data_IF_971907663831
#
_entry.id   IF_971907663831
#
_cell.length_a   1.000
_cell.length_b   1.000
_cell.length_c   1.000
_cell.angle_alpha   90.00
_cell.angle_beta   90.00
_cell.angle_gamma   90.00
#
_symmetry.space_group_name_H-M   'P 1'
#
loop_
_entity.id
_entity.type
_entity.pdbx_description
1 polymer ?
#
# COMPACT_ATOMS: atom_id res chain seq x y z
N UNK A 1 -35.83 -32.79 -4.53
CA UNK A 1 -35.39 -31.72 -3.41
C UNK A 1 -33.88 -31.28 -3.96
N UNK A 2 -34.16 -30.26 -5.16
CA UNK A 2 -32.74 -29.57 -5.49
C UNK A 2 -31.94 -29.02 -4.41
N UNK A 3 -30.87 -29.14 -3.57
CA UNK A 3 -30.47 -28.31 -2.74
C UNK A 3 -30.03 -27.72 -3.47
N UNK A 4 -30.84 -26.04 -3.84
CA UNK A 4 -29.87 -25.09 -4.66
C UNK A 4 -28.44 -24.75 -3.81
N UNK A 5 -27.34 -25.45 -4.33
CA UNK A 5 -26.35 -24.75 -4.21
C UNK A 5 -26.04 -23.06 -4.32
N UNK A 6 -25.82 -22.69 -2.72
CA UNK A 6 -25.88 -20.92 -2.74
C UNK A 6 -24.42 -20.72 -3.80
N UNK A 7 -24.96 -20.72 -4.73
CA UNK A 7 -23.66 -19.71 -5.80
C UNK A 7 -23.25 -18.66 -4.57
N UNK A 8 -22.01 -18.95 -4.38
CA UNK A 8 -21.55 -17.95 -3.31
C UNK A 8 -21.89 -16.18 -3.49
N UNK A 9 -22.88 -15.57 -3.18
CA UNK A 9 -23.70 -14.32 -3.16
C UNK A 9 -22.34 -13.85 -3.23
N UNK A 10 -22.14 -12.69 -4.71
CA UNK A 10 -20.98 -11.94 -5.06
C UNK A 10 -21.41 -10.86 -3.96
N UNK A 11 -20.47 -10.36 -3.38
CA UNK A 11 -20.49 -9.16 -2.61
C UNK A 11 -21.32 -7.69 -3.43
N UNK A 12 -22.28 -7.51 -2.86
CA UNK A 12 -23.15 -6.20 -4.21
C UNK A 12 -22.16 -4.82 -3.14
N UNK A 13 -21.92 -3.66 -3.91
CA UNK A 13 -21.58 -2.66 -3.41
C UNK A 13 -22.61 -1.99 -2.50
N UNK A 14 -23.78 -2.04 -3.30
CA UNK A 14 -24.65 -0.67 -2.29
C UNK A 14 -25.32 -1.58 -0.87
N UNK A 15 -25.40 -3.05 -0.59
CA UNK A 15 -25.52 -3.71 0.55
C UNK A 15 -24.23 -2.60 2.04
N UNK A 16 -23.16 -2.00 1.28
CA UNK A 16 -22.42 -1.68 2.04
C UNK A 16 -22.40 0.18 2.08
N UNK A 17 -23.38 0.58 1.33
CA UNK A 17 -24.22 1.96 1.64
C UNK A 17 -22.69 3.21 0.78
N UNK A 18 -22.33 1.89 -1.15
CA UNK A 18 -21.32 2.60 -1.63
C UNK A 18 -21.67 2.61 -3.09
N UNK A 19 -21.23 4.34 -3.34
CA UNK A 19 -21.80 4.57 -4.81
C UNK A 19 -20.81 4.27 -5.64
N UNK A 20 -21.02 4.50 -6.50
CA UNK A 20 -20.12 3.79 -7.78
C UNK A 20 -19.34 5.18 -8.16
N UNK A 21 -19.06 6.44 -7.50
CA UNK A 21 -17.87 7.14 -7.31
C UNK A 21 -17.28 6.70 -6.38
N UNK A 22 -17.78 6.17 -5.25
CA UNK A 22 -16.58 6.02 -3.69
C UNK A 22 -15.59 4.41 -4.26
N UNK A 23 -16.18 3.58 -5.32
CA UNK A 23 -15.49 2.54 -5.76
C UNK A 23 -14.10 2.90 -6.63
N UNK A 24 -14.21 4.48 -7.19
CA UNK A 24 -13.06 5.12 -7.82
C UNK A 24 -12.47 5.36 -6.75
N UNK A 25 -12.24 5.65 -4.89
CA UNK A 25 -11.77 5.66 -4.13
C UNK A 25 -10.24 4.98 -4.69
N UNK A 26 -9.13 5.73 -4.91
CA UNK A 26 -7.46 5.12 -5.93
C UNK A 26 -6.50 4.85 -4.51
N UNK A 27 -6.94 5.48 -3.26
CA UNK A 27 -6.40 5.05 -1.83
C UNK A 27 -6.67 4.01 -1.59
N UNK A 28 -5.37 3.01 -1.05
CA UNK A 28 -5.23 1.72 -0.63
C UNK A 28 -3.89 1.93 0.05
N UNK A 29 -3.75 1.65 1.68
CA UNK A 29 -2.67 1.70 2.29
C UNK A 29 -1.69 1.27 1.93
N UNK A 30 -1.77 -0.09 0.90
CA UNK A 30 -0.76 -0.71 -0.01
C UNK A 30 0.27 0.32 -0.46
N UNK A 31 -0.51 1.15 -1.57
CA UNK A 31 -0.10 1.67 -2.67
C UNK A 31 0.72 3.48 -1.91
N UNK A 32 -0.08 3.72 -0.88
CA UNK A 32 -0.13 5.13 0.00
C UNK A 32 1.57 4.78 0.57
N UNK A 33 1.33 3.58 1.63
CA UNK A 33 2.63 3.33 1.70
C UNK A 33 4.15 2.86 0.68
N UNK A 34 3.78 2.28 -0.06
CA UNK A 34 4.60 2.12 -1.30
C UNK A 34 5.53 3.86 -1.92
N UNK A 35 4.20 4.70 -2.00
CA UNK A 35 4.81 5.67 -2.31
C UNK A 35 5.34 6.40 -1.64
N UNK A 36 5.25 6.63 0.30
CA UNK A 36 6.27 7.16 1.35
C UNK A 36 7.01 5.79 1.06
N UNK A 37 7.34 5.05 0.95
CA UNK A 37 8.72 4.50 0.99
C UNK A 37 10.15 4.45 -0.32
N UNK A 38 9.30 4.51 -1.50
CA UNK A 38 10.11 5.04 -2.38
C UNK A 38 10.56 6.18 -2.46
N UNK A 39 9.38 7.75 -2.12
CA UNK A 39 9.91 9.07 -1.71
C UNK A 39 11.08 9.17 -0.46
N UNK A 40 11.11 8.28 0.84
CA UNK A 40 11.58 8.15 2.06
C UNK A 40 12.90 7.81 1.28
N UNK A 41 12.82 6.62 0.50
CA UNK A 41 14.53 5.95 0.18
C UNK A 41 14.68 7.08 -1.14
N UNK A 42 14.06 7.77 -1.67
CA UNK A 42 15.03 8.67 -2.88
C UNK A 42 15.42 10.10 -2.05
N UNK A 43 14.67 10.17 -1.18
CA UNK A 43 15.03 11.52 -0.49
C UNK A 43 16.39 11.24 0.30
N UNK A 44 16.35 10.75 1.03
CA UNK A 44 17.88 10.42 1.78
C UNK A 44 18.86 9.94 0.96
N UNK A 45 18.68 9.08 -0.36
CA UNK A 45 19.48 8.49 -1.58
C UNK A 45 20.47 9.68 -2.25
N UNK A 46 19.36 10.82 -2.12
CA UNK A 46 19.40 12.12 -2.74
C UNK A 46 20.51 12.64 -2.07
N UNK A 47 19.66 13.05 -0.99
CA UNK A 47 20.37 13.55 0.29
C UNK A 47 22.19 13.35 0.50
N UNK A 48 22.30 11.71 0.77
CA UNK A 48 23.52 11.50 0.98
C UNK A 48 24.67 11.65 -0.71
N UNK A 49 24.09 11.12 -1.52
CA UNK A 49 24.94 12.03 -2.93
C UNK A 49 25.39 13.07 -2.96
N UNK A 50 24.86 13.63 -2.35
CA UNK A 50 24.95 15.51 -2.81
C UNK A 50 26.26 15.58 -0.94
N UNK A 51 26.00 14.89 -0.01
CA UNK A 51 26.98 14.95 0.82
C UNK A 51 28.18 14.30 0.54
N UNK A 52 28.32 12.98 -0.10
CA UNK A 52 29.39 12.39 -0.38
C UNK A 52 29.92 12.92 -1.55
N UNK A 53 29.04 13.42 -2.34
CA UNK A 53 30.20 14.37 -3.31
C UNK A 53 30.83 15.68 -3.13
N UNK A 54 30.35 16.12 -1.97
CA UNK A 54 30.97 17.36 -1.37
C UNK A 54 32.09 16.88 -0.40
N UNK A 55 32.51 15.49 -0.19
CA UNK A 55 33.27 15.27 0.80
C UNK A 55 34.61 14.36 0.58
N UNK A 56 34.35 13.89 -1.11
CA UNK A 56 35.02 13.15 -1.58
C UNK A 56 35.78 13.48 -2.99
N UNK A 57 37.06 13.37 -2.92
CA UNK A 57 37.98 13.19 -4.28
C UNK A 57 37.75 11.39 -4.93
N UNK A 58 37.97 11.38 -6.11
CA UNK A 58 36.87 12.20 -7.03
C UNK A 58 35.40 11.77 -6.74
N UNK A 59 34.65 13.06 -6.72
CA UNK A 59 32.85 13.64 -6.29
C UNK A 59 32.47 12.55 -7.00
N UNK A 60 32.47 11.63 -8.14
CA UNK A 60 31.45 11.08 -8.39
C UNK A 60 31.70 9.45 -7.52
N UNK A 61 32.77 9.23 -7.45
CA UNK A 61 32.50 7.45 -6.43
C UNK A 61 31.91 8.44 -5.25
N UNK A 62 32.61 9.18 -4.50
CA UNK A 62 31.59 10.48 -3.25
C UNK A 62 30.12 10.30 -3.59
N UNK A 63 29.58 10.29 -4.86
CA UNK A 63 27.98 10.49 -5.26
C UNK A 63 27.42 9.17 -5.07
N UNK A 64 28.63 8.20 -5.78
CA UNK A 64 27.57 6.88 -5.85
C UNK A 64 27.52 5.85 -4.08
N UNK A 65 28.78 6.23 -3.54
CA UNK A 65 29.14 5.50 -2.15
C UNK A 65 27.72 6.21 -0.99
N UNK A 66 27.69 7.59 -1.34
CA UNK A 66 26.56 8.80 -0.71
C UNK A 66 25.33 8.11 -1.07
N UNK A 67 24.97 7.80 -2.89
CA UNK A 67 23.72 7.35 -3.11
C UNK A 67 23.26 5.64 -2.27
N UNK A 68 23.95 4.84 -2.53
CA UNK A 68 23.53 3.80 -2.28
C UNK A 68 23.57 3.69 -0.63
N UNK A 69 24.49 4.36 0.13
CA UNK A 69 24.39 3.97 1.49
C UNK A 69 22.97 5.20 2.33
N UNK A 70 22.94 6.15 1.21
CA UNK A 70 21.07 6.56 1.35
C UNK A 70 20.43 6.19 1.25
N UNK A 71 20.67 5.14 -0.15
CA UNK A 71 18.99 4.20 -0.41
C UNK A 71 18.93 3.10 0.61
N UNK A 72 20.22 2.89 1.32
CA UNK A 72 19.73 1.54 2.70
C UNK A 72 18.94 2.08 3.83
N UNK A 73 19.95 3.46 4.31
CA UNK A 73 19.22 3.95 5.40
C UNK A 73 17.24 4.32 5.26
N UNK A 74 17.31 4.72 3.72
CA UNK A 74 16.00 5.46 3.23
C UNK A 74 14.98 4.08 2.84
N UNK A 75 15.88 2.79 2.74
CA UNK A 75 15.23 1.63 2.31
C UNK A 75 14.59 1.34 3.62
N UNK A 76 15.15 1.46 5.02
CA UNK A 76 14.86 1.00 6.44
C UNK A 76 13.12 1.74 6.69
N UNK A 77 14.08 3.21 6.96
CA UNK A 77 13.01 4.40 6.95
C UNK A 77 11.56 3.87 6.19
N UNK A 78 11.32 4.19 5.07
CA UNK A 78 10.94 3.72 3.62
C UNK A 78 9.80 2.44 4.04
N UNK A 79 10.46 1.54 4.31
CA UNK A 79 9.86 0.53 5.21
C UNK A 79 9.05 0.30 6.11
N UNK A 80 9.47 1.30 7.47
CA UNK A 80 9.07 1.54 8.42
C UNK A 80 7.61 2.10 8.59
N UNK A 81 8.10 3.49 7.50
CA UNK A 81 6.80 4.11 6.86
C UNK A 81 5.69 3.65 6.39
N UNK A 82 6.02 2.41 5.81
CA UNK A 82 4.72 2.15 4.93
C UNK A 82 4.32 0.70 6.12
N UNK A 83 4.90 0.45 6.94
CA UNK A 83 4.40 -0.95 7.95
C UNK A 83 3.71 0.22 8.52
N UNK A 84 4.12 1.62 9.13
CA UNK A 84 3.43 1.93 10.41
C UNK A 84 2.07 2.56 9.47
N UNK A 85 2.02 2.85 8.33
CA UNK A 85 0.72 3.43 7.33
C UNK A 85 -0.21 2.02 7.17
N UNK A 86 0.43 0.90 7.33
CA UNK A 86 -0.25 -0.35 7.26
C UNK A 86 -1.40 -0.55 8.74
N UNK A 87 -0.21 -0.54 9.74
CA UNK A 87 -0.90 -0.50 11.20
C UNK A 87 -1.56 0.66 11.57
N UNK A 88 -1.88 1.59 10.58
CA UNK A 88 -2.72 2.79 11.22
C UNK A 88 -3.82 2.20 10.45
N UNK A 89 -3.99 1.64 9.83
CA UNK A 89 -5.03 1.74 8.44
C UNK A 89 -6.36 1.50 9.22
N UNK A 90 -6.37 1.04 9.88
CA UNK A 90 -8.04 0.83 10.56
C UNK A 90 -8.45 2.45 11.67
N UNK A 91 -7.01 2.85 11.75
CA UNK A 91 -7.53 4.57 12.46
C UNK A 91 -8.03 5.39 11.66
N UNK A 92 -7.53 4.64 10.03
CA UNK A 92 -8.05 5.73 8.71
C UNK A 92 -9.35 5.28 8.49
N UNK A 93 -9.74 4.15 7.99
CA UNK A 93 -11.31 3.27 8.60
C UNK A 93 -12.07 4.02 9.32
N UNK A 94 -12.11 4.24 10.77
CA UNK A 94 -12.77 5.09 11.71
C UNK A 94 -12.79 6.77 11.02
N UNK A 95 -11.65 7.36 10.88
CA UNK A 95 -12.11 8.54 10.85
C UNK A 95 -12.70 9.06 9.52
N UNK A 96 -12.31 7.74 8.22
CA UNK A 96 -12.78 8.13 7.17
C UNK A 96 -13.77 6.98 6.58
N UNK A 97 -15.74 7.06 6.82
CA UNK A 97 -16.22 6.54 7.23
C UNK A 97 -16.51 5.84 5.65
N UNK A 98 -16.37 6.69 4.51
CA UNK A 98 -16.42 6.06 3.12
C UNK A 98 -15.00 5.07 2.74
N UNK A 99 -14.28 5.40 3.44
CA UNK A 99 -12.85 4.36 3.27
C UNK A 99 -13.40 3.41 3.99
N UNK A 100 -13.48 3.42 5.04
CA UNK A 100 -13.92 2.30 5.98
C UNK A 100 -15.04 1.45 5.48
N UNK A 101 -16.13 1.83 4.58
CA UNK A 101 -17.10 0.95 4.00
C UNK A 101 -16.65 0.26 2.86
N UNK A 102 -15.55 0.66 2.02
CA UNK A 102 -15.26 0.35 1.15
C UNK A 102 -14.03 -0.73 1.15
N UNK A 103 -13.36 -0.63 2.62
CA UNK A 103 -11.99 -1.54 2.65
C UNK A 103 -13.21 -2.82 3.40
N UNK A 104 -14.58 -2.83 3.79
CA UNK A 104 -14.95 -4.16 4.31
C UNK A 104 -15.52 -5.00 3.06
N UNK A 105 -15.86 -3.71 2.05
CA UNK A 105 -16.81 -4.50 0.89
C UNK A 105 -15.36 -4.86 0.08
N UNK A 106 -14.12 -4.75 0.07
CA UNK A 106 -12.88 -5.04 -0.94
C UNK A 106 -12.29 -6.60 0.29
N UNK A 107 -12.42 -6.62 1.45
CA UNK A 107 -12.32 -7.70 2.07
C UNK A 107 -13.22 -8.87 1.82
N UNK A 108 -14.65 -8.70 1.64
CA UNK A 108 -15.15 -9.56 1.76
C UNK A 108 -15.50 -10.11 -0.29
N UNK A 109 -14.79 -9.42 -0.91
CA UNK A 109 -14.47 -9.56 -2.27
C UNK A 109 -13.59 -10.45 -2.52
N UNK A 110 -12.63 -10.31 -1.31
CA UNK A 110 -11.52 -10.85 -1.48
C UNK A 110 -11.67 -12.41 -1.24
N UNK A 111 -12.50 -12.35 0.14
CA UNK A 111 -12.90 -13.50 0.76
C UNK A 111 -13.83 -14.72 -0.65
N UNK A 112 -14.76 -13.98 -1.25
CA UNK A 112 -15.65 -14.49 -2.45
C UNK A 112 -14.98 -15.48 -3.50
N UNK A 113 -13.88 -14.55 -3.65
CA UNK A 113 -12.81 -15.14 -4.72
C UNK A 113 -12.06 -15.81 -4.18
N UNK A 114 -11.85 -15.71 -3.00
CA UNK A 114 -11.20 -17.77 -2.57
C UNK A 114 -11.68 -18.25 -2.28
N UNK A 115 -12.99 -18.39 -1.99
CA UNK A 115 -13.47 -20.00 -2.24
C UNK A 115 -13.93 -19.83 -3.39
N UNK A 116 -14.14 -19.33 -4.63
CA UNK A 116 -14.34 -19.63 -5.85
C UNK A 116 -13.10 -20.49 -6.39
N UNK A 117 -11.90 -20.04 -6.04
CA UNK A 117 -10.61 -20.59 -6.51
C UNK A 117 -10.97 -21.96 -5.42
N UNK A 118 -11.05 -21.92 -4.97
CA UNK A 118 -11.44 -23.90 -4.13
C UNK A 118 -12.24 -24.54 -4.89
N UNK A 119 -13.34 -23.90 -5.34
CA UNK A 119 -14.63 -24.95 -5.56
C UNK A 119 -13.82 -25.51 -7.09
N UNK A 120 -13.22 -24.53 -8.06
CA UNK A 120 -12.85 -25.64 -8.95
C UNK A 120 -11.28 -26.09 -8.63
N UNK A 121 -10.42 -25.98 -7.88
CA UNK A 121 -9.31 -26.96 -7.78
C UNK A 121 -9.80 -28.28 -7.20
#
# INVERSE_FOLDING_TARGET
>A
MVEEATEAARPVPEDYGLEAGDLRLWYSPGRAGAILMVGATLGLAVERAFDGAAHTLPQWLGAAVGFFYGALLGGFVGLGAMVLLIWCDPLFGRVWPTYGRLRRYREALAEARAAERHHHA
#
